data_IF_390296552933
#
_entry.id   IF_390296552933
#
_cell.length_a   1.000
_cell.length_b   1.000
_cell.length_c   1.000
_cell.angle_alpha   90.00
_cell.angle_beta   90.00
_cell.angle_gamma   90.00
#
_symmetry.space_group_name_H-M   'P 1'
#
loop_
_entity.id
_entity.type
_entity.pdbx_description
1 polymer ?
#
# COMPACT_ATOMS: atom_id res chain seq x y z
N UNK A 1 -16.68 23.70 -16.37
CA UNK A 1 -16.90 22.85 -17.36
C UNK A 1 -18.09 21.56 -16.56
N UNK A 2 -19.05 21.63 -17.17
CA UNK A 2 -20.23 20.59 -16.77
C UNK A 2 -20.21 19.27 -16.63
N UNK A 3 -20.65 18.34 -15.78
CA UNK A 3 -20.35 16.97 -16.06
C UNK A 3 -20.79 16.29 -17.46
N UNK A 4 -20.21 15.36 -18.36
CA UNK A 4 -20.98 15.36 -19.72
C UNK A 4 -22.34 14.60 -19.24
N UNK A 5 -22.89 15.20 -20.57
CA UNK A 5 -24.38 14.74 -20.25
C UNK A 5 -24.54 12.96 -20.11
N UNK A 6 -24.72 12.82 -19.30
CA UNK A 6 -25.26 10.94 -19.08
C UNK A 6 -26.49 10.77 -20.21
N UNK A 7 -26.17 9.87 -20.66
CA UNK A 7 -26.91 9.15 -22.03
C UNK A 7 -28.08 8.17 -20.67
N UNK A 8 -29.44 8.74 -20.07
CA UNK A 8 -30.62 7.74 -19.56
C UNK A 8 -30.92 6.90 -20.08
N UNK A 9 -30.57 6.96 -21.19
CA UNK A 9 -31.38 5.09 -22.22
C UNK A 9 -30.73 4.20 -21.91
N UNK A 10 -29.08 3.86 -20.71
CA UNK A 10 -29.09 2.96 -20.76
C UNK A 10 -28.58 2.77 -19.08
N UNK A 11 -29.37 1.50 -18.49
CA UNK A 11 -29.21 1.30 -17.47
C UNK A 11 -28.67 1.25 -16.53
N UNK A 12 -28.03 2.18 -15.18
CA UNK A 12 -27.06 2.62 -14.64
C UNK A 12 -26.10 1.55 -14.04
N UNK A 13 -26.22 0.31 -14.10
CA UNK A 13 -25.58 -0.94 -13.88
C UNK A 13 -24.75 -1.03 -15.16
N UNK A 14 -25.37 -0.69 -16.38
CA UNK A 14 -24.48 -0.80 -17.37
C UNK A 14 -23.64 0.05 -17.43
N UNK A 15 -24.01 1.10 -17.03
CA UNK A 15 -23.32 2.71 -17.30
C UNK A 15 -22.03 2.40 -16.53
N UNK A 16 -22.19 2.11 -15.48
CA UNK A 16 -21.39 2.17 -14.07
C UNK A 16 -19.58 1.11 -14.51
N UNK A 17 -20.74 -0.42 -15.22
CA UNK A 17 -19.72 -1.26 -16.02
C UNK A 17 -19.06 -0.73 -17.18
N UNK A 18 -19.57 0.38 -18.01
CA UNK A 18 -18.85 0.94 -18.93
C UNK A 18 -17.77 1.77 -18.87
N UNK A 19 -18.67 2.70 -17.93
CA UNK A 19 -17.30 3.73 -17.32
C UNK A 19 -16.20 3.26 -16.59
N UNK A 20 -16.18 2.02 -15.94
CA UNK A 20 -15.16 1.46 -15.19
C UNK A 20 -14.37 0.95 -16.00
N UNK A 21 -14.80 0.17 -17.10
CA UNK A 21 -13.87 -0.25 -18.19
C UNK A 21 -13.06 0.85 -18.90
N UNK A 22 -13.90 1.65 -18.98
CA UNK A 22 -12.82 3.24 -19.79
C UNK A 22 -11.96 4.04 -18.69
N UNK A 23 -12.36 4.07 -17.64
CA UNK A 23 -11.52 4.40 -16.46
C UNK A 23 -10.11 3.04 -16.45
N UNK A 24 -10.63 2.12 -16.21
CA UNK A 24 -9.40 1.37 -16.05
C UNK A 24 -8.53 1.26 -17.02
N UNK A 25 -9.13 1.48 -18.32
CA UNK A 25 -8.08 1.42 -19.72
C UNK A 25 -7.10 2.93 -19.52
N UNK A 26 -7.92 4.33 -19.57
CA UNK A 26 -7.04 5.42 -19.46
C UNK A 26 -6.23 5.22 -18.44
N UNK A 27 -6.34 5.05 -17.08
CA UNK A 27 -5.98 4.80 -16.16
C UNK A 27 -4.37 4.00 -15.98
N UNK A 28 -4.45 2.93 -16.91
CA UNK A 28 -3.34 2.04 -17.44
C UNK A 28 -2.67 2.70 -18.21
N UNK A 29 -2.92 3.45 -19.15
CA UNK A 29 -2.14 4.09 -19.83
C UNK A 29 -1.39 5.46 -19.41
N UNK A 30 -2.16 5.92 -18.43
CA UNK A 30 -1.30 6.87 -17.49
C UNK A 30 -0.71 6.99 -16.19
N UNK A 31 -1.28 5.70 -15.39
CA UNK A 31 -0.52 5.71 -13.91
C UNK A 31 0.74 6.13 -13.89
N UNK A 32 1.64 5.64 -14.87
CA UNK A 32 2.88 5.91 -14.44
C UNK A 32 3.37 7.42 -14.53
N UNK A 33 2.46 8.40 -15.12
CA UNK A 33 2.75 9.57 -15.59
C UNK A 33 2.75 10.38 -14.28
N UNK A 34 3.50 11.04 -14.20
CA UNK A 34 3.66 11.88 -13.07
C UNK A 34 3.32 10.97 -11.25
N UNK A 35 3.74 9.59 -11.15
CA UNK A 35 4.12 9.21 -10.44
C UNK A 35 5.72 8.65 -10.35
N UNK A 36 5.65 9.34 -8.61
CA UNK A 36 7.41 9.20 -8.40
C UNK A 36 7.68 8.95 -7.13
N UNK A 37 8.60 8.34 -6.55
CA UNK A 37 9.26 8.01 -4.85
C UNK A 37 9.62 9.29 -4.56
N UNK A 38 8.66 8.73 -3.27
CA UNK A 38 9.03 10.20 -2.28
C UNK A 38 10.94 9.97 -1.73
N UNK A 39 11.26 10.91 -1.19
CA UNK A 39 12.96 11.05 -0.85
C UNK A 39 13.22 9.59 0.14
N UNK A 40 13.95 9.18 -0.03
CA UNK A 40 14.48 7.98 0.88
C UNK A 40 13.71 6.82 0.39
N UNK A 41 12.81 6.59 -0.21
CA UNK A 41 12.32 5.46 -0.35
C UNK A 41 12.80 3.98 -1.30
N UNK A 42 13.41 4.39 -2.27
CA UNK A 42 14.62 3.33 -2.84
C UNK A 42 15.56 2.86 -1.89
N UNK A 43 15.96 3.65 -1.57
CA UNK A 43 17.55 3.97 -0.25
C UNK A 43 17.23 2.70 0.66
N UNK A 44 16.11 2.98 1.02
CA UNK A 44 15.70 2.80 2.76
C UNK A 44 15.34 0.83 2.11
N UNK A 45 14.44 0.72 0.68
CA UNK A 45 13.60 -0.49 0.62
C UNK A 45 15.38 -1.63 0.41
N UNK A 46 16.13 -0.58 -0.53
CA UNK A 46 17.44 -1.24 -0.43
C UNK A 46 18.28 -1.49 0.76
N UNK A 47 18.73 -0.87 1.63
CA UNK A 47 18.77 -1.17 2.67
C UNK A 47 18.37 -1.84 3.62
N UNK A 48 16.94 -2.06 3.79
CA UNK A 48 16.18 -3.43 4.40
C UNK A 48 16.80 -4.69 3.84
N UNK A 49 16.07 -4.62 2.55
CA UNK A 49 16.79 -5.87 2.01
C UNK A 49 18.45 -6.40 1.79
N UNK A 50 19.04 -5.51 2.06
CA UNK A 50 20.89 -5.79 2.42
C UNK A 50 20.67 -6.20 4.02
N UNK A 51 19.65 -6.37 4.95
CA UNK A 51 20.05 -6.56 6.14
C UNK A 51 19.12 -7.87 5.77
N UNK A 52 18.03 -8.44 4.92
CA UNK A 52 18.15 -9.79 4.93
C UNK A 52 16.84 -9.91 5.24
N UNK A 53 15.98 -8.60 5.43
CA UNK A 53 14.54 -8.50 5.77
C UNK A 53 13.51 -8.63 4.83
N UNK A 54 13.06 -9.62 4.54
CA UNK A 54 11.87 -10.08 3.12
C UNK A 54 10.63 -8.75 3.61
N UNK A 55 10.16 -8.38 2.39
CA UNK A 55 9.50 -7.14 2.31
C UNK A 55 8.52 -7.36 1.92
N UNK A 56 7.15 -6.67 1.93
CA UNK A 56 5.83 -6.85 1.09
C UNK A 56 4.99 -5.77 1.25
N UNK A 57 4.70 -5.82 0.18
CA UNK A 57 3.71 -4.45 -0.54
C UNK A 57 1.99 -4.73 -0.10
N UNK A 58 1.44 -3.96 0.40
CA UNK A 58 -0.10 -4.00 0.55
C UNK A 58 -0.67 -2.61 0.03
N UNK A 59 -1.48 -2.93 -1.49
CA UNK A 59 -2.20 -1.94 -1.66
C UNK A 59 -4.10 -1.88 -1.37
N UNK A 60 -4.89 -0.84 -1.81
CA UNK A 60 -5.99 -1.07 -2.36
C UNK A 60 -6.06 -0.69 -3.66
N UNK A 61 -4.87 -0.14 -4.56
CA UNK A 61 -4.52 -0.06 -5.85
C UNK A 61 -5.42 -1.37 -6.18
N UNK A 62 -6.00 -1.51 -7.79
CA UNK A 62 -6.19 -2.42 -8.57
C UNK A 62 -5.29 -3.47 -8.78
N UNK A 63 -5.12 -4.87 -8.72
CA UNK A 63 -3.79 -5.50 -8.84
C UNK A 63 -3.36 -5.23 -10.36
N UNK A 64 -4.11 -4.93 -11.11
CA UNK A 64 -3.12 -5.11 -12.61
C UNK A 64 -2.44 -3.85 -13.18
N UNK A 65 -2.97 -2.88 -12.24
CA UNK A 65 -1.70 -1.29 -11.92
C UNK A 65 -0.75 -1.51 -11.32
N UNK A 66 -0.20 -2.66 -10.65
CA UNK A 66 0.62 -2.29 -9.28
C UNK A 66 1.96 -2.91 -9.81
N UNK A 67 2.35 -3.85 -9.89
CA UNK A 67 2.90 -4.65 -10.70
C UNK A 67 3.80 -3.36 -12.12
N UNK A 68 3.08 -3.20 -12.44
CA UNK A 68 4.26 -2.09 -13.93
C UNK A 68 4.34 -0.65 -13.49
N UNK A 69 3.77 -0.52 -12.37
CA UNK A 69 4.09 0.90 -11.86
C UNK A 69 5.28 0.82 -10.66
N UNK A 70 5.40 -0.59 -10.26
CA UNK A 70 6.88 -0.86 -9.18
C UNK A 70 8.28 -1.06 -9.96
N UNK A 71 7.70 -2.00 -11.77
CA UNK A 71 8.53 -1.84 -12.51
C UNK A 71 9.17 -0.67 -13.33
N UNK A 72 8.22 0.46 -13.48
CA UNK A 72 8.82 2.03 -14.10
C UNK A 72 9.40 2.88 -12.86
N UNK A 73 9.30 2.40 -11.44
CA UNK A 73 10.00 3.49 -10.45
C UNK A 73 10.73 2.08 -9.91
N UNK A 74 11.37 1.01 -10.89
CA UNK A 74 12.56 0.15 -10.15
C UNK A 74 12.68 -0.26 -9.21
N UNK A 75 11.61 -0.47 -7.94
CA UNK A 75 11.27 -0.95 -6.69
C UNK A 75 11.10 -2.67 -6.81
N UNK A 76 10.27 -3.32 -7.96
CA UNK A 76 9.57 -4.17 -7.81
C UNK A 76 10.27 -5.40 -7.58
N UNK A 77 11.87 -5.76 -7.36
CA UNK A 77 12.92 -6.36 -6.66
C UNK A 77 12.89 -6.63 -5.68
N UNK A 78 12.51 -5.13 -4.68
CA UNK A 78 12.55 -5.60 -3.45
C UNK A 78 11.98 -6.44 -2.76
N UNK A 79 10.51 -6.69 -3.37
CA UNK A 79 9.22 -6.73 -2.38
C UNK A 79 8.47 -8.94 -3.00
N UNK A 80 8.95 -9.72 -2.39
CA UNK A 80 9.11 -10.92 -1.87
C UNK A 80 7.52 -11.13 -2.22
N UNK A 81 6.31 -10.31 -1.59
CA UNK A 81 4.86 -10.40 -1.83
C UNK A 81 3.91 -9.20 -1.70
N UNK A 82 3.29 -9.44 -3.09
CA UNK A 82 2.53 -8.16 -3.15
C UNK A 82 0.89 -8.40 -3.23
N UNK A 83 0.16 -7.65 -2.87
CA UNK A 83 -1.19 -7.65 -2.58
C UNK A 83 -1.70 -6.17 -2.77
N UNK A 84 -2.30 -6.48 -3.96
CA UNK A 84 -3.47 -5.41 -4.75
C UNK A 84 -4.36 -5.79 -3.93
N UNK A 85 -5.21 -4.50 -4.62
CA UNK A 85 -6.70 -4.40 -3.98
C UNK A 85 -8.12 -5.37 -4.52
N UNK A 86 -7.77 -6.17 -5.38
CA UNK A 86 -8.19 -7.18 -6.00
C UNK A 86 -7.97 -8.59 -5.84
N UNK A 87 -6.81 -8.89 -5.30
CA UNK A 87 -6.19 -10.03 -4.94
C UNK A 87 -7.02 -10.44 -3.14
N UNK A 88 -7.89 -9.69 -2.66
CA UNK A 88 -8.28 -10.05 -1.38
C UNK A 88 -10.09 -10.07 -1.47
N UNK A 89 -11.09 -10.33 -0.73
CA UNK A 89 -12.49 -10.06 -0.89
C UNK A 89 -12.94 -8.45 0.06
N UNK A 90 -11.77 -8.45 1.15
CA UNK A 90 -11.95 -6.63 1.66
C UNK A 90 -10.87 -6.48 1.70
N UNK A 91 -10.97 -5.15 1.13
CA UNK A 91 -9.61 -4.33 1.23
C UNK A 91 -9.23 -3.62 2.45
N UNK A 92 -8.33 -2.57 2.62
CA UNK A 92 -8.05 -2.05 3.26
C UNK A 92 -9.21 -1.15 3.73
N UNK A 93 -9.53 -0.90 4.85
CA UNK A 93 -9.04 -1.04 6.44
C UNK A 93 -9.40 -2.17 6.99
N UNK A 94 -9.95 -3.56 6.52
CA UNK A 94 -9.92 -4.76 6.63
C UNK A 94 -8.76 -5.63 6.82
N UNK A 95 -8.21 -6.42 7.86
CA UNK A 95 -7.13 -7.42 8.20
C UNK A 95 -6.70 -7.54 7.02
N UNK A 96 -7.77 -8.58 6.27
CA UNK A 96 -7.39 -9.49 4.86
C UNK A 96 -6.39 -9.41 4.71
N UNK A 97 -5.46 -8.14 4.00
CA UNK A 97 -4.49 -8.19 2.80
C UNK A 97 -3.14 -8.42 3.85
N UNK A 98 -3.26 -8.14 5.17
CA UNK A 98 -2.04 -8.17 5.76
C UNK A 98 -2.04 -9.66 6.28
N UNK A 99 -3.26 -10.42 6.63
CA UNK A 99 -3.02 -11.78 6.87
C UNK A 99 -2.80 -12.56 5.85
N UNK A 100 -3.24 -12.32 4.99
CA UNK A 100 -2.94 -13.13 3.47
C UNK A 100 -1.31 -12.98 3.00
N UNK A 101 -0.89 -11.89 3.08
CA UNK A 101 0.37 -11.55 2.98
C UNK A 101 1.72 -12.17 3.96
N UNK A 102 1.02 -12.31 5.67
CA UNK A 102 1.19 -12.93 6.81
C UNK A 102 1.67 -14.45 6.42
N UNK A 103 0.16 -15.08 5.94
CA UNK A 103 0.42 -16.18 5.72
C UNK A 103 1.43 -16.88 4.39
N UNK A 104 1.32 -15.96 3.16
CA UNK A 104 2.08 -16.32 2.65
C UNK A 104 3.67 -16.20 2.53
N UNK A 105 4.19 -15.16 3.49
CA UNK A 105 5.81 -15.09 4.27
C UNK A 105 5.64 -16.07 5.34
N UNK A 106 4.64 -17.33 5.52
CA UNK A 106 4.81 -17.98 6.53
C UNK A 106 5.41 -17.33 8.41
N UNK A 107 4.71 -16.13 8.38
CA UNK A 107 4.99 -15.53 9.27
C UNK A 107 3.75 -15.48 10.46
N UNK A 108 3.72 -15.17 12.11
CA UNK A 108 2.54 -14.09 12.44
C UNK A 108 2.67 -12.86 12.27
N UNK A 109 1.58 -12.14 12.28
CA UNK A 109 1.31 -11.10 12.26
C UNK A 109 1.77 -9.92 12.88
N UNK A 110 1.93 -10.40 14.17
CA UNK A 110 2.83 -10.03 15.07
C UNK A 110 4.34 -9.80 14.72
N UNK A 111 4.75 -10.72 14.02
CA UNK A 111 5.95 -10.13 13.48
C UNK A 111 6.45 -10.01 12.10
N UNK A 112 5.81 -9.27 12.18
CA UNK A 112 5.34 -7.99 11.16
C UNK A 112 5.30 -7.00 11.63
N UNK A 113 6.32 -5.75 10.82
CA UNK A 113 6.05 -4.48 10.93
C UNK A 113 5.33 -3.73 9.73
N UNK A 114 4.16 -3.02 9.83
CA UNK A 114 3.12 -2.24 9.04
C UNK A 114 3.86 -0.50 8.87
N UNK A 115 4.55 -0.55 7.93
CA UNK A 115 4.42 0.77 7.94
C UNK A 115 3.45 1.39 7.04
N UNK A 116 2.87 2.40 7.08
CA UNK A 116 1.63 3.44 6.34
C UNK A 116 1.46 4.08 6.17
N UNK A 117 0.79 5.01 5.60
CA UNK A 117 0.49 6.74 5.61
C UNK A 117 -1.05 6.94 5.78
N UNK A 118 -1.99 6.11 5.95
CA UNK A 118 -3.19 6.15 5.98
C UNK A 118 -3.85 5.69 7.10
N UNK A 119 -5.21 5.98 7.87
CA UNK A 119 -6.27 5.51 8.46
C UNK A 119 -6.36 3.90 8.03
N UNK A 120 -6.88 3.61 7.11
CA UNK A 120 -6.70 3.15 6.49
C UNK A 120 -6.09 1.47 6.69
N UNK A 121 -4.50 2.07 6.56
CA UNK A 121 -3.34 1.68 7.00
C UNK A 121 -3.18 0.99 8.44
N UNK A 122 -3.42 2.14 9.41
CA UNK A 122 -3.67 1.80 10.87
C UNK A 122 -4.36 0.66 11.38
N UNK A 123 -5.53 0.98 10.64
CA UNK A 123 -6.90 0.07 11.38
C UNK A 123 -6.56 -1.23 10.75
N UNK A 124 -6.42 -1.35 9.03
CA UNK A 124 -5.93 -2.78 9.02
C UNK A 124 -4.62 -3.11 10.07
N UNK A 125 -3.40 -2.60 10.32
CA UNK A 125 -2.55 -3.07 10.82
C UNK A 125 -3.08 -3.67 12.24
N UNK A 126 -3.31 -2.55 13.30
CA UNK A 126 -4.59 -3.36 14.44
C UNK A 126 -5.88 -4.09 13.98
N UNK A 127 -6.46 -4.07 13.24
CA UNK A 127 -7.10 -5.42 13.17
C UNK A 127 -6.54 -6.34 12.71
N UNK A 128 -5.67 -6.73 12.35
CA UNK A 128 -4.55 -7.98 12.26
C UNK A 128 -3.64 -8.31 13.38
N UNK A 129 -3.49 -7.46 14.39
CA UNK A 129 -3.13 -7.36 15.23
C UNK A 129 -1.49 -7.59 15.17
N UNK A 130 -0.92 -6.41 13.87
CA UNK A 130 -0.04 -6.25 13.17
C UNK A 130 1.00 -4.76 13.99
N UNK A 131 2.08 -4.53 14.70
CA UNK A 131 2.43 -3.53 14.95
C UNK A 131 2.75 -2.51 14.21
N UNK A 132 2.33 -1.23 14.04
CA UNK A 132 2.03 -0.52 12.69
C UNK A 132 2.86 0.86 12.95
N UNK A 133 4.00 1.41 11.86
CA UNK A 133 4.53 2.65 11.63
C UNK A 133 3.65 3.42 10.64
N UNK A 134 2.85 5.14 11.25
CA UNK A 134 2.37 5.90 10.95
C UNK A 134 3.30 7.03 10.19
N UNK A 135 3.50 7.39 8.96
CA UNK A 135 4.13 8.29 7.70
C UNK A 135 3.50 9.50 8.15
N UNK A 136 4.11 10.63 8.12
CA UNK A 136 3.28 11.58 8.28
C UNK A 136 3.38 12.58 7.07
N UNK A 137 3.64 11.48 6.14
CA UNK A 137 3.55 11.81 4.29
C UNK A 137 2.77 10.74 4.12
N UNK A 138 2.21 11.07 2.59
CA UNK A 138 1.45 10.70 1.79
C UNK A 138 -0.20 11.39 1.20
N UNK A 139 -0.67 9.67 1.47
CA UNK A 139 -2.36 10.18 1.23
C UNK A 139 -3.24 9.65 2.55
N UNK A 140 -3.34 10.72 3.15
CA UNK A 140 -4.00 10.50 4.24
C UNK A 140 -5.58 11.40 4.63
N UNK A 141 -5.85 11.44 3.09
CA UNK A 141 -7.70 12.33 2.91
C UNK A 141 -7.30 13.77 3.76
N UNK A 142 -6.05 14.44 3.98
CA UNK A 142 -5.97 15.55 4.84
C UNK A 142 -6.28 15.17 6.19
N UNK A 143 -6.36 14.23 6.64
CA UNK A 143 -6.52 13.89 8.29
C UNK A 143 -4.95 13.68 8.78
N UNK A 144 -4.30 14.09 9.83
CA UNK A 144 -3.25 13.87 10.61
C UNK A 144 -3.29 12.26 11.09
N UNK A 145 -1.76 11.78 10.81
CA UNK A 145 -1.60 10.33 10.98
C UNK A 145 -1.85 9.69 12.47
N UNK A 146 -1.44 10.34 13.32
CA UNK A 146 -1.56 10.13 14.81
C UNK A 146 -2.56 10.19 15.26
N UNK A 147 -4.51 10.66 14.47
CA UNK A 147 -5.65 10.60 14.56
C UNK A 147 -5.54 9.19 14.69
N UNK A 148 -5.03 8.30 13.89
CA UNK A 148 -5.47 6.57 13.49
C UNK A 148 -4.29 6.24 14.85
N UNK A 149 -3.90 6.80 15.75
CA UNK A 149 -3.07 6.16 17.06
C UNK A 149 -2.25 4.84 16.62
N UNK A 150 -1.37 4.87 15.27
CA UNK A 150 -0.15 4.15 15.29
C UNK A 150 1.11 3.88 16.04
N UNK A 151 1.81 2.52 16.26
CA UNK A 151 2.37 2.77 17.43
C UNK A 151 3.43 3.28 17.55
N UNK A 152 4.47 3.70 16.02
CA UNK A 152 5.26 5.15 16.50
C UNK A 152 4.67 5.96 15.02
N UNK A 153 5.14 7.27 14.82
CA UNK A 153 5.38 8.04 13.94
C UNK A 153 6.85 8.18 13.39
N UNK A 154 6.90 8.26 12.22
CA UNK A 154 7.93 8.26 11.62
C UNK A 154 7.52 9.61 10.71
N UNK A 155 8.65 10.73 10.77
CA UNK A 155 8.58 11.99 9.38
C UNK A 155 9.72 11.77 8.26
N UNK A 156 10.25 10.77 8.22
CA UNK A 156 10.82 9.88 6.61
C UNK A 156 10.97 8.75 6.73
N UNK A 157 10.61 7.41 5.70
CA UNK A 157 10.61 6.31 6.07
C UNK A 157 12.12 5.52 6.13
N UNK A 158 13.10 6.61 6.11
CA UNK A 158 14.55 6.18 6.73
C UNK A 158 14.73 6.32 7.98
N UNK A 159 13.85 6.90 8.72
CA UNK A 159 14.05 6.44 10.26
C UNK A 159 13.73 4.70 10.70
N UNK A 160 13.29 4.26 9.49
CA UNK A 160 13.01 2.70 9.32
C UNK A 160 14.77 2.41 10.16
N UNK A 161 15.66 2.78 9.23
CA UNK A 161 17.04 2.06 9.14
C UNK A 161 17.60 1.92 10.61
N UNK A 162 17.88 3.33 11.48
CA UNK A 162 18.14 3.25 12.94
C UNK A 162 17.68 2.87 14.30
N UNK A 163 16.89 1.80 13.92
CA UNK A 163 16.10 1.37 14.74
C UNK A 163 15.73 0.13 15.26
N UNK A 164 16.01 -0.18 16.61
CA UNK A 164 16.28 -1.69 17.37
C UNK A 164 15.17 -3.05 16.53
N UNK A 165 14.05 -2.14 15.89
CA UNK A 165 13.08 -3.46 15.12
C UNK A 165 13.78 -4.10 14.28
N UNK A 166 14.75 -3.69 13.78
CA UNK A 166 15.49 -5.16 12.80
C UNK A 166 15.80 -6.21 13.42
N UNK A 167 16.20 -6.30 14.52
CA UNK A 167 16.87 -7.33 15.88
C UNK A 167 15.22 -8.01 16.01
N UNK A 168 14.33 -7.50 16.51
CA UNK A 168 12.86 -8.14 16.62
C UNK A 168 11.66 -8.72 15.68
N UNK A 169 12.12 -8.17 14.68
CA UNK A 169 11.14 -8.42 13.74
C UNK A 169 11.74 -9.48 12.18
N UNK A 170 10.74 -10.30 11.79
CA UNK A 170 10.83 -11.44 11.24
C UNK A 170 10.56 -10.27 9.45
N UNK A 171 10.24 -9.12 9.15
CA UNK A 171 9.88 -8.67 8.34
C UNK A 171 9.53 -7.35 8.17
N UNK A 172 9.90 -6.66 7.59
CA UNK A 172 9.27 -4.88 7.31
C UNK A 172 8.20 -5.09 6.39
N UNK A 173 6.81 -4.29 6.52
CA UNK A 173 5.95 -4.20 5.19
C UNK A 173 5.53 -2.42 5.06
N UNK A 174 5.48 -2.48 3.88
CA UNK A 174 5.54 -0.64 3.49
C UNK A 174 3.85 -1.09 2.61
N UNK A 175 2.94 0.30 3.20
CA UNK A 175 2.01 0.87 2.05
C UNK A 175 2.54 1.58 1.33
N UNK A 176 2.39 1.23 -0.20
CA UNK A 176 2.36 2.31 -1.65
C UNK A 176 1.58 3.48 -1.72
#
# INVERSE_FOLDING_TARGET
MGKPPVDDDIPAEEQVRILRKLFDRYYGEVAEEGTFLFPHVADTLGALQAKGLPLGLVTNKPTPFVAPLLEALDIAKYFSVVIGGDDVQNKKPHPDPLLLVAERMGIAPQQMLFVGDSRNDIQAAKAAGCPSVGLTYGYNYGEAIDLSQPDVIYQSINDLLPAPWAYHYSCIRASA
#
